data_IF_795726403319
#
_entry.id   IF_795726403319
#
_cell.length_a   1.000
_cell.length_b   1.000
_cell.length_c   1.000
_cell.angle_alpha   90.00
_cell.angle_beta   90.00
_cell.angle_gamma   90.00
#
_symmetry.space_group_name_H-M   'P 1'
#
loop_
_entity.id
_entity.type
_entity.pdbx_description
1 polymer ?
#
# COMPACT_ATOMS: atom_id res chain seq x y z
N UNK A 1 15.69 3.63 25.59
CA UNK A 1 15.37 2.98 24.57
C UNK A 1 14.70 1.74 24.60
N UNK A 2 14.02 1.18 23.57
CA UNK A 2 13.77 0.49 23.30
C UNK A 2 14.28 -0.91 22.89
N UNK A 3 13.98 -2.03 23.75
CA UNK A 3 14.68 -3.60 23.14
C UNK A 3 14.84 -3.53 21.91
N UNK A 4 16.13 -3.62 20.83
CA UNK A 4 15.81 -4.44 19.70
C UNK A 4 15.04 -5.40 19.27
N UNK A 5 14.92 -6.07 20.25
CA UNK A 5 14.12 -7.75 20.30
C UNK A 5 12.57 -7.19 20.23
N UNK A 6 11.89 -6.21 20.94
CA UNK A 6 10.59 -5.52 20.58
C UNK A 6 10.57 -4.12 19.28
N UNK A 7 11.24 -3.80 18.89
CA UNK A 7 11.34 -2.70 17.70
C UNK A 7 10.57 -3.24 17.16
N UNK A 8 10.73 -4.19 15.78
CA UNK A 8 9.53 -4.77 15.32
C UNK A 8 8.12 -4.94 15.16
N UNK A 9 7.85 -5.56 17.12
CA UNK A 9 6.57 -5.34 17.36
C UNK A 9 5.95 -4.61 17.22
N UNK A 10 6.50 -2.97 17.60
CA UNK A 10 6.18 -1.98 18.15
C UNK A 10 5.84 -1.07 16.74
N UNK A 11 6.76 -1.59 15.60
CA UNK A 11 6.17 -1.15 14.00
C UNK A 11 4.58 -0.70 14.16
N UNK A 12 4.51 0.74 14.06
CA UNK A 12 3.04 0.93 13.51
C UNK A 12 2.61 0.52 11.91
N UNK A 13 1.61 -0.41 12.43
CA UNK A 13 1.37 -0.72 10.65
C UNK A 13 1.06 0.32 10.12
N UNK A 14 1.56 -0.34 8.62
CA UNK A 14 1.82 0.39 7.46
C UNK A 14 -0.12 0.75 6.70
N UNK A 15 0.11 1.98 6.47
CA UNK A 15 -1.06 2.70 5.94
C UNK A 15 -0.86 2.86 4.72
N UNK A 16 -2.35 2.73 3.71
CA UNK A 16 -2.24 3.21 2.48
C UNK A 16 -1.70 4.49 2.20
N UNK A 17 -1.27 4.90 1.23
CA UNK A 17 -0.86 6.48 0.65
C UNK A 17 -2.48 6.96 0.22
N UNK A 18 -2.95 6.32 -0.69
CA UNK A 18 -4.09 7.06 -1.38
C UNK A 18 -5.43 6.97 -0.55
N UNK A 19 -5.75 5.84 0.49
CA UNK A 19 -6.77 5.45 0.57
C UNK A 19 -6.98 5.62 2.53
N UNK A 20 -5.53 5.82 3.33
CA UNK A 20 -5.60 5.67 4.31
C UNK A 20 -5.47 4.36 5.12
N UNK A 21 -6.57 3.18 4.78
CA UNK A 21 -6.45 2.59 5.29
C UNK A 21 -5.27 0.65 5.17
N UNK A 22 -5.05 0.32 6.71
CA UNK A 22 -4.12 -0.40 6.96
C UNK A 22 -4.57 -1.49 5.86
N UNK A 23 -3.03 -1.40 5.27
CA UNK A 23 -1.96 -2.11 4.00
C UNK A 23 -1.98 -4.00 4.51
N UNK A 24 -2.61 -4.99 4.41
CA UNK A 24 -2.58 -5.85 4.90
C UNK A 24 -1.17 -6.94 4.70
N UNK A 25 -0.25 -6.62 3.46
CA UNK A 25 0.92 -6.62 3.39
C UNK A 25 1.73 -6.01 4.41
N UNK A 26 2.53 -6.12 5.32
CA UNK A 26 2.94 -5.53 6.31
C UNK A 26 4.55 -5.99 5.78
N UNK A 27 5.40 -7.15 5.23
CA UNK A 27 6.15 -7.35 4.77
C UNK A 27 7.16 -6.53 3.69
N UNK A 28 6.01 -6.06 3.15
CA UNK A 28 6.42 -4.94 1.76
C UNK A 28 7.09 -3.88 1.53
N UNK A 29 8.63 -3.72 2.25
CA UNK A 29 9.38 -2.30 2.30
C UNK A 29 8.71 -1.50 1.89
N UNK A 30 8.47 -1.96 -0.22
CA UNK A 30 8.12 -0.40 -0.83
C UNK A 30 6.56 -0.27 -1.15
N UNK A 31 5.55 -0.77 -0.72
CA UNK A 31 3.90 -1.32 -0.73
C UNK A 31 3.73 0.44 -0.02
N UNK A 32 3.52 0.73 -0.65
CA UNK A 32 2.95 2.28 -0.11
C UNK A 32 1.18 2.46 -0.39
N UNK A 33 0.86 1.77 -1.74
CA UNK A 33 -0.37 1.60 -1.20
C UNK A 33 -1.25 0.27 -1.00
N UNK A 34 -2.10 -0.17 -1.04
CA UNK A 34 -3.01 -1.18 -0.66
C UNK A 34 -3.33 -1.67 -2.02
N UNK A 35 -3.62 -3.05 -2.21
CA UNK A 35 -3.90 -3.43 -3.27
C UNK A 35 -5.02 -2.92 -4.26
N UNK A 36 -6.44 -2.78 -3.59
CA UNK A 36 -7.67 -2.29 -4.22
C UNK A 36 -7.25 -1.18 -4.39
N UNK A 37 -6.62 -0.04 -4.12
CA UNK A 37 -6.18 1.03 -4.97
C UNK A 37 -4.90 1.00 -6.13
N UNK A 38 -4.49 0.05 -5.66
CA UNK A 38 -3.33 -0.34 -7.00
C UNK A 38 -3.69 -1.11 -8.18
N UNK A 39 -4.78 -1.54 -7.88
CA UNK A 39 -5.81 -1.94 -9.23
C UNK A 39 -6.55 -0.81 -9.73
N UNK A 40 -7.44 -0.28 -8.97
CA UNK A 40 -8.20 0.40 -9.19
C UNK A 40 -7.41 1.59 -10.53
N UNK A 41 -6.19 2.12 -9.78
CA UNK A 41 -4.97 2.87 -10.20
C UNK A 41 -4.76 2.47 -11.70
N UNK A 42 -4.52 1.12 -11.71
CA UNK A 42 -3.78 0.17 -13.03
C UNK A 42 -5.10 0.16 -14.05
N UNK A 43 -6.63 -0.16 -13.72
CA UNK A 43 -7.41 -0.22 -14.76
C UNK A 43 -8.10 1.22 -15.23
N UNK A 44 -7.74 2.11 -14.46
CA UNK A 44 -7.96 3.12 -14.66
C UNK A 44 -7.26 4.06 -16.08
N UNK A 45 -6.04 3.58 -15.44
CA UNK A 45 -4.76 4.03 -16.41
C UNK A 45 -5.17 3.04 -17.82
N UNK A 46 -5.09 1.63 -18.02
CA UNK A 46 -5.64 0.96 -19.08
C UNK A 46 -6.88 1.97 -19.60
N UNK A 47 -7.89 2.67 -18.99
CA UNK A 47 -9.50 3.00 -19.65
C UNK A 47 -9.00 3.92 -20.80
N UNK A 48 -7.75 5.08 -19.83
CA UNK A 48 -7.62 6.55 -20.60
C UNK A 48 -6.63 5.78 -21.88
N UNK A 49 -5.74 4.88 -21.81
CA UNK A 49 -4.98 4.71 -23.34
C UNK A 49 -5.86 4.01 -24.08
N UNK A 50 -6.72 3.01 -23.86
CA UNK A 50 -7.40 1.89 -24.48
C UNK A 50 -8.93 2.46 -24.88
N UNK A 51 -9.64 3.08 -24.49
CA UNK A 51 -10.76 3.79 -24.35
C UNK A 51 -11.18 4.72 -25.71
N UNK A 52 -10.39 5.40 -25.62
CA UNK A 52 -9.55 6.65 -26.83
C UNK A 52 -10.28 6.14 -28.20
N UNK A 53 -10.87 4.69 -28.36
CA UNK A 53 -11.03 4.96 -29.57
C UNK A 53 -12.99 4.96 -30.52
#
# INVERSE_FOLDING_TARGET
MTPITTFFRNLEAKCCAACGQMIHEQAESYATECAPCQEQASFDAYKYYHQKR
#
